data_IF_077062246661
#
_entry.id   IF_077062246661
#
_cell.length_a   1.000
_cell.length_b   1.000
_cell.length_c   1.000
_cell.angle_alpha   90.00
_cell.angle_beta   90.00
_cell.angle_gamma   90.00
#
_symmetry.space_group_name_H-M   'P 1'
#
loop_
_entity.id
_entity.type
_entity.pdbx_description
1 polymer ?
#
# COMPACT_ATOMS: atom_id res chain seq x y z
N UNK A 1 -8.90 46.14 33.80
CA UNK A 1 -9.95 45.03 32.66
C UNK A 1 -9.35 45.26 31.54
N UNK A 2 -8.92 46.18 30.93
CA UNK A 2 -8.76 45.81 29.06
C UNK A 2 -7.55 44.91 29.06
N UNK A 3 -6.58 45.13 30.13
CA UNK A 3 -5.33 44.60 30.11
C UNK A 3 -5.30 42.85 30.25
N UNK A 4 -6.00 42.37 30.75
CA UNK A 4 -6.49 40.88 30.79
C UNK A 4 -7.16 40.09 29.64
N UNK A 5 -7.86 41.37 28.74
CA UNK A 5 -8.91 41.30 27.94
C UNK A 5 -7.94 40.20 26.50
N UNK A 6 -6.69 40.97 25.98
CA UNK A 6 -6.29 40.38 25.23
C UNK A 6 -5.49 39.41 25.48
N UNK A 7 -4.51 38.88 26.13
CA UNK A 7 -4.20 37.92 26.58
C UNK A 7 -5.01 36.27 26.75
N UNK A 8 -6.37 36.62 27.38
CA UNK A 8 -7.07 35.53 27.95
C UNK A 8 -8.16 35.52 25.75
N UNK A 9 -8.57 36.23 25.00
CA UNK A 9 -8.93 36.11 24.04
C UNK A 9 -8.25 35.16 23.14
N UNK A 10 -6.23 35.64 22.88
CA UNK A 10 -5.82 35.24 22.04
C UNK A 10 -5.30 33.52 22.82
N UNK A 11 -5.57 33.50 24.28
CA UNK A 11 -5.25 32.13 24.98
C UNK A 11 -6.44 31.22 24.95
N UNK A 12 -6.95 31.36 25.31
CA UNK A 12 -8.82 30.74 24.79
C UNK A 12 -8.89 30.30 23.43
N UNK A 13 -8.35 31.03 22.42
CA UNK A 13 -8.66 30.83 20.67
C UNK A 13 -7.44 30.42 20.23
N UNK A 14 -6.44 30.39 20.57
CA UNK A 14 -5.64 29.04 20.57
C UNK A 14 -5.57 28.14 20.87
N UNK A 15 -5.88 27.93 22.31
CA UNK A 15 -6.13 26.74 23.03
C UNK A 15 -6.86 25.87 22.13
N UNK A 16 -8.63 26.15 22.01
CA UNK A 16 -9.74 26.02 21.36
C UNK A 16 -9.36 25.21 20.06
N UNK A 17 -8.25 26.24 19.10
CA UNK A 17 -7.98 25.61 17.84
C UNK A 17 -6.96 24.41 18.16
N UNK A 18 -6.19 24.00 18.96
CA UNK A 18 -5.24 23.02 19.01
C UNK A 18 -5.85 21.94 19.85
N UNK A 19 -6.88 22.04 20.93
CA UNK A 19 -8.00 20.76 21.21
C UNK A 19 -8.91 20.40 20.04
N UNK A 20 -9.14 21.89 18.78
CA UNK A 20 -10.30 20.84 17.77
C UNK A 20 -8.86 20.80 16.58
N UNK A 21 -7.98 20.89 16.85
CA UNK A 21 -6.72 19.88 16.04
C UNK A 21 -6.76 18.69 16.69
N UNK A 22 -6.35 18.41 17.40
CA UNK A 22 -6.45 16.96 18.24
C UNK A 22 -7.48 16.00 18.06
N UNK A 23 -8.90 16.82 18.00
CA UNK A 23 -10.14 15.71 17.76
C UNK A 23 -10.08 15.48 16.68
N UNK A 24 -9.98 16.84 15.67
CA UNK A 24 -10.04 16.17 14.40
C UNK A 24 -8.74 14.86 13.83
N UNK A 25 -8.14 15.50 14.33
CA UNK A 25 -6.53 13.66 14.06
C UNK A 25 -7.30 12.76 14.40
N UNK A 26 -8.10 12.66 15.52
CA UNK A 26 -8.38 10.93 16.37
C UNK A 26 -9.68 10.66 15.34
N UNK A 27 -10.52 11.71 14.84
CA UNK A 27 -11.58 11.40 14.07
C UNK A 27 -11.01 10.88 12.38
N UNK A 28 -9.63 11.30 12.02
CA UNK A 28 -9.27 11.23 10.93
C UNK A 28 -8.30 10.12 10.97
N UNK A 29 -8.52 9.34 12.32
CA UNK A 29 -7.22 8.54 12.87
C UNK A 29 -8.81 6.72 12.49
N UNK A 30 -9.82 7.12 13.33
CA UNK A 30 -10.70 6.09 13.23
C UNK A 30 -11.39 6.03 11.25
N UNK A 31 -11.40 7.25 11.11
CA UNK A 31 -12.17 7.02 9.42
C UNK A 31 -11.35 6.37 8.97
N UNK A 32 -9.29 6.55 8.59
CA UNK A 32 -8.62 5.86 8.28
C UNK A 32 -8.42 4.55 8.63
N UNK A 33 -8.94 3.71 9.86
CA UNK A 33 -9.09 2.52 10.59
C UNK A 33 -9.93 2.18 9.76
N UNK A 34 -11.41 2.70 9.91
CA UNK A 34 -12.34 1.91 9.03
C UNK A 34 -12.28 1.22 7.58
N UNK A 35 -11.14 2.38 6.68
CA UNK A 35 -11.30 1.83 5.44
C UNK A 35 -9.97 1.10 5.45
N UNK A 36 -8.83 1.06 5.84
CA UNK A 36 -8.06 0.51 5.96
C UNK A 36 -8.33 -1.76 6.26
N UNK A 37 -9.38 -1.41 7.47
CA UNK A 37 -10.07 -2.94 7.65
C UNK A 37 -10.85 -3.40 6.81
N UNK A 38 -11.69 -2.26 6.13
CA UNK A 38 -12.24 -2.99 4.93
C UNK A 38 -11.43 -3.85 3.78
N UNK A 39 -10.71 -2.91 3.55
CA UNK A 39 -9.69 -3.26 2.46
C UNK A 39 -8.91 -4.86 3.04
N UNK A 40 -8.83 -4.52 4.27
CA UNK A 40 -8.25 -5.98 4.82
C UNK A 40 -9.09 -6.83 4.44
N UNK A 41 -10.21 -6.79 5.39
CA UNK A 41 -11.48 -8.12 5.24
C UNK A 41 -11.86 -8.73 3.55
N UNK A 42 -11.65 -7.86 2.42
CA UNK A 42 -12.06 -7.77 1.32
C UNK A 42 -10.82 -8.80 0.92
N UNK A 43 -9.39 -8.02 0.99
CA UNK A 43 -7.75 -8.96 0.83
C UNK A 43 -8.27 -10.40 1.70
N UNK A 44 -8.15 -10.84 2.31
CA UNK A 44 -8.25 -11.62 3.65
C UNK A 44 -9.46 -12.87 3.22
N UNK A 45 -10.69 -12.50 2.34
CA UNK A 45 -12.21 -13.31 2.36
C UNK A 45 -11.47 -15.02 1.68
N UNK A 46 -12.20 -15.25 1.59
CA UNK A 46 -12.30 -17.10 0.98
C UNK A 46 -11.80 -16.30 -0.44
N UNK A 47 -10.74 -17.59 -0.93
CA UNK A 47 -10.41 -17.10 -2.28
C UNK A 47 -11.29 -18.33 -3.43
N UNK A 48 -11.49 -17.55 -4.50
CA UNK A 48 -12.56 -18.15 -5.33
C UNK A 48 -11.58 -18.32 -6.63
N UNK A 49 -12.54 -19.57 -7.94
CA UNK A 49 -11.73 -19.39 -8.90
C UNK A 49 -11.33 -18.48 -9.99
N UNK A 50 -10.45 -18.11 -10.53
CA UNK A 50 -10.25 -17.18 -11.24
C UNK A 50 -11.38 -17.04 -12.30
N UNK A 51 -12.53 -15.60 -12.53
CA UNK A 51 -13.61 -15.16 -12.95
C UNK A 51 -12.80 -15.19 -14.50
N UNK A 52 -13.94 -15.67 -15.52
CA UNK A 52 -13.72 -15.85 -16.95
C UNK A 52 -13.75 -14.36 -17.37
N UNK A 53 -14.58 -13.17 -16.84
CA UNK A 53 -14.40 -12.07 -17.34
C UNK A 53 -14.09 -10.71 -15.84
N UNK A 54 -12.99 -10.77 -15.29
CA UNK A 54 -13.25 -9.91 -14.26
C UNK A 54 -13.49 -8.05 -14.17
N UNK A 55 -14.02 -7.32 -13.52
CA UNK A 55 -14.13 -6.01 -13.54
C UNK A 55 -13.32 -5.54 -13.08
N UNK A 56 -12.06 -4.85 -13.73
CA UNK A 56 -10.80 -4.47 -13.22
C UNK A 56 -11.31 -3.35 -11.83
N UNK A 57 -12.30 -2.72 -11.63
CA UNK A 57 -12.67 -1.77 -10.62
C UNK A 57 -13.30 -2.72 -9.29
N UNK A 58 -14.58 -3.20 -9.95
CA UNK A 58 -15.28 -4.08 -8.74
C UNK A 58 -14.74 -5.53 -8.18
N UNK A 59 -13.51 -6.32 -8.89
CA UNK A 59 -12.87 -7.20 -8.41
C UNK A 59 -11.39 -6.69 -8.11
N UNK A 60 -11.15 -5.24 -8.16
CA UNK A 60 -9.75 -5.23 -7.68
C UNK A 60 -9.40 -5.76 -6.28
N UNK A 61 -8.43 -6.41 -5.88
CA UNK A 61 -7.91 -6.92 -4.52
C UNK A 61 -9.11 -8.24 -4.26
N UNK A 62 -10.19 -8.58 -5.04
CA UNK A 62 -10.74 -10.16 -5.19
C UNK A 62 -9.45 -11.16 -4.78
N UNK A 63 -9.80 -12.16 -3.57
CA UNK A 63 -9.30 -13.02 -3.21
C UNK A 63 -9.35 -14.51 -4.30
N UNK A 64 -8.59 -14.41 -5.38
CA UNK A 64 -8.54 -15.88 -6.12
C UNK A 64 -7.89 -16.95 -6.06
N UNK A 65 -7.79 -18.17 -6.56
CA UNK A 65 -6.65 -19.49 -6.59
C UNK A 65 -6.70 -19.57 -7.76
N UNK A 66 -5.70 -20.16 -8.06
CA UNK A 66 -5.64 -20.60 -9.75
C UNK A 66 -4.94 -22.03 -10.00
N UNK A 67 -4.75 -22.77 -10.37
CA UNK A 67 -4.38 -23.74 -10.71
C UNK A 67 -4.08 -24.12 -12.31
N UNK A 68 -2.83 -24.56 -12.57
CA UNK A 68 -1.87 -24.48 -13.79
C UNK A 68 -0.69 -24.51 -13.88
N UNK A 69 0.41 -24.04 -14.92
CA UNK A 69 1.67 -24.49 -15.12
C UNK A 69 2.25 -22.75 -15.19
N UNK A 70 3.86 -22.94 -14.46
CA UNK A 70 4.33 -21.59 -15.26
C UNK A 70 4.71 -21.84 -16.23
N UNK A 71 4.46 -20.92 -17.46
CA UNK A 71 5.48 -21.04 -18.90
C UNK A 71 6.54 -20.91 -18.98
N UNK A 72 7.36 -20.30 -17.87
CA UNK A 72 8.51 -20.09 -17.74
C UNK A 72 8.80 -18.74 -18.73
N UNK A 73 8.22 -18.28 -19.10
CA UNK A 73 8.40 -16.91 -19.62
C UNK A 73 7.99 -15.76 -18.48
N UNK A 74 9.06 -14.77 -17.88
CA UNK A 74 8.99 -14.38 -16.40
C UNK A 74 9.87 -12.90 -17.30
N UNK A 75 8.94 -11.40 -16.38
CA UNK A 75 9.34 -10.03 -16.63
C UNK A 75 10.22 -9.91 -15.71
N UNK A 76 11.08 -9.04 -15.20
CA UNK A 76 11.34 -8.31 -13.54
C UNK A 76 10.80 -6.61 -13.94
N UNK A 77 10.26 -6.41 -12.43
CA UNK A 77 9.94 -4.97 -13.02
C UNK A 77 10.58 -4.28 -11.70
N UNK A 78 11.51 -3.43 -12.11
CA UNK A 78 12.06 -2.64 -11.03
C UNK A 78 11.82 -2.36 -9.51
N UNK A 79 11.56 -2.62 -8.46
CA UNK A 79 11.44 -2.12 -7.01
C UNK A 79 12.76 -2.07 -5.99
N UNK A 80 12.21 -0.78 -4.84
CA UNK A 80 13.04 -0.97 -3.40
C UNK A 80 12.38 -1.31 -3.11
N UNK A 81 11.98 -2.02 -1.75
CA UNK A 81 11.48 -3.08 -0.82
C UNK A 81 11.85 -2.26 0.22
N UNK A 82 11.48 -1.56 1.63
CA UNK A 82 12.04 -1.27 2.66
C UNK A 82 12.28 -2.52 3.44
N UNK A 83 13.76 -2.19 4.10
CA UNK A 83 14.22 -3.61 4.65
C UNK A 83 14.71 -4.52 4.07
N UNK A 84 14.78 -4.39 2.51
CA UNK A 84 15.31 -5.45 1.60
C UNK A 84 16.54 -4.81 0.56
N UNK A 85 16.14 -3.43 0.29
CA UNK A 85 16.97 -2.62 -0.83
C UNK A 85 16.37 -2.83 -2.30
N UNK A 86 17.08 -2.95 -2.91
CA UNK A 86 16.49 -2.76 -4.63
C UNK A 86 16.12 -4.30 -4.92
N UNK A 87 15.29 -4.51 -6.05
CA UNK A 87 15.58 -5.49 -6.66
C UNK A 87 14.46 -5.97 -7.58
N UNK A 88 13.61 -6.48 -8.01
CA UNK A 88 12.99 -7.25 -9.23
C UNK A 88 11.69 -8.04 -8.45
N UNK A 89 9.79 -7.26 -9.12
CA UNK A 89 9.09 -7.90 -8.97
C UNK A 89 9.32 -9.11 -9.67
N UNK A 90 9.32 -10.33 -10.28
CA UNK A 90 8.68 -11.38 -10.76
C UNK A 90 7.17 -11.19 -11.30
N UNK A 91 7.14 -11.04 -12.51
CA UNK A 91 5.43 -11.23 -13.38
C UNK A 91 5.96 -12.28 -14.00
N UNK A 92 4.95 -13.44 -14.41
CA UNK A 92 5.30 -14.53 -15.00
C UNK A 92 4.02 -15.03 -15.23
N UNK A 93 4.02 -15.20 -16.74
CA UNK A 93 2.97 -16.42 -17.25
C UNK A 93 2.84 -17.38 -16.91
N UNK A 94 1.29 -17.48 -16.60
CA UNK A 94 0.99 -19.14 -15.76
C UNK A 94 -0.51 -19.45 -17.42
N UNK A 95 -0.40 -20.65 -17.42
CA UNK A 95 -1.30 -21.06 -18.23
C UNK A 95 -2.56 -21.99 -17.06
N UNK A 96 -3.73 -21.46 -17.14
CA UNK A 96 -4.52 -22.12 -16.33
C UNK A 96 -4.92 -23.64 -16.71
N UNK A 97 -5.44 -24.30 -16.10
CA UNK A 97 -6.41 -25.37 -16.36
C UNK A 97 -7.17 -25.46 -17.45
N UNK A 98 -8.04 -24.27 -18.03
CA UNK A 98 -9.13 -24.03 -18.78
C UNK A 98 -8.13 -23.47 -19.66
N UNK A 99 -7.37 -23.28 -20.20
CA UNK A 99 -6.70 -23.23 -21.34
C UNK A 99 -6.08 -21.43 -21.46
N UNK A 100 -6.08 -20.68 -20.60
CA UNK A 100 -6.10 -19.39 -20.45
C UNK A 100 -4.40 -19.52 -20.23
N UNK A 101 -4.06 -18.23 -20.42
CA UNK A 101 -2.70 -17.48 -19.84
C UNK A 101 -2.62 -16.25 -19.18
N UNK A 102 -2.67 -16.63 -18.17
CA UNK A 102 -2.56 -15.13 -17.47
C UNK A 102 -1.37 -14.83 -16.69
N UNK A 103 -1.13 -13.37 -15.71
CA UNK A 103 0.23 -13.35 -15.17
C UNK A 103 -0.08 -13.28 -13.68
N UNK A 104 1.15 -14.03 -13.13
CA UNK A 104 1.56 -14.12 -11.35
C UNK A 104 2.48 -13.15 -11.13
N UNK A 105 2.19 -12.39 -10.04
CA UNK A 105 3.12 -11.72 -9.60
C UNK A 105 3.75 -12.10 -8.23
N UNK A 106 4.85 -13.09 -8.75
CA UNK A 106 5.40 -13.96 -7.83
C UNK A 106 5.89 -13.13 -6.72
N UNK A 107 6.29 -12.17 -6.30
CA UNK A 107 7.00 -11.07 -5.58
C UNK A 107 8.70 -10.94 -6.02
N UNK A 108 9.25 -10.77 -4.81
CA UNK A 108 10.37 -9.89 -4.85
C UNK A 108 11.58 -11.22 -5.12
N UNK A 109 12.23 -10.43 -6.11
CA UNK A 109 14.03 -11.20 -6.20
C UNK A 109 14.97 -10.33 -6.07
N UNK A 110 15.71 -10.84 -5.18
CA UNK A 110 17.21 -10.09 -5.12
C UNK A 110 17.92 -9.51 -6.63
N UNK A 111 18.53 -8.59 -6.56
CA UNK A 111 19.70 -7.57 -7.61
C UNK A 111 20.52 -9.22 -8.07
N UNK A 112 20.89 -9.46 -7.46
CA UNK A 112 21.90 -10.77 -8.02
C UNK A 112 21.10 -11.69 -8.08
N UNK A 113 19.87 -11.90 -8.27
CA UNK A 113 19.39 -13.39 -8.35
C UNK A 113 19.20 -13.22 -9.84
N UNK A 114 19.79 -13.40 -10.91
CA UNK A 114 19.96 -12.96 -12.33
C UNK A 114 19.55 -14.51 -12.62
N UNK A 115 19.23 -16.02 -12.18
CA UNK A 115 18.18 -16.54 -12.38
C UNK A 115 16.81 -16.70 -12.66
N UNK A 116 16.51 -16.66 -13.57
CA UNK A 116 14.44 -17.22 -13.89
C UNK A 116 14.36 -17.92 -13.90
N UNK A 117 13.30 -18.72 -12.80
CA UNK A 117 12.65 -19.46 -12.63
C UNK A 117 12.01 -20.34 -14.00
N UNK A 118 12.57 -21.28 -14.27
CA UNK A 118 11.79 -21.89 -15.77
C UNK A 118 10.54 -22.40 -15.66
N UNK A 119 10.19 -23.30 -16.43
CA UNK A 119 8.36 -23.82 -16.43
C UNK A 119 8.53 -24.85 -15.14
N UNK A 120 7.40 -24.46 -14.60
CA UNK A 120 6.93 -25.42 -13.39
C UNK A 120 5.65 -26.21 -13.32
N UNK A 121 4.99 -27.09 -13.63
CA UNK A 121 3.59 -27.92 -13.84
C UNK A 121 3.01 -27.97 -12.44
N UNK A 122 1.82 -28.22 -12.62
CA UNK A 122 1.12 -28.44 -11.69
C UNK A 122 1.03 -27.62 -10.04
N UNK A 123 1.02 -26.36 -10.18
CA UNK A 123 1.28 -25.41 -9.56
C UNK A 123 -0.08 -24.67 -9.59
N UNK A 124 -0.45 -24.52 -7.62
CA UNK A 124 -1.25 -23.38 -7.37
C UNK A 124 -1.15 -22.42 -6.91
N UNK A 125 -1.12 -21.34 -7.33
CA UNK A 125 -1.47 -19.90 -6.95
C UNK A 125 -2.56 -19.19 -5.73
N UNK A 126 -2.78 -18.70 -5.10
CA UNK A 126 -3.93 -18.24 -3.77
C UNK A 126 -3.36 -16.81 -3.97
N UNK A 127 -3.74 -15.83 -3.94
CA UNK A 127 -3.39 -14.40 -4.10
C UNK A 127 -4.78 -13.36 -4.84
N UNK A 128 -4.39 -11.73 -5.04
CA UNK A 128 -5.64 -11.33 -5.33
C UNK A 128 -5.45 -10.60 -6.44
N UNK A 129 -6.58 -10.23 -6.95
CA UNK A 129 -6.87 -9.73 -8.65
C UNK A 129 -6.06 -8.23 -8.67
N UNK A 130 -5.11 -7.80 -9.38
CA UNK A 130 -5.10 -6.64 -9.70
C UNK A 130 -4.68 -6.09 -11.15
N UNK A 131 -4.65 -4.70 -11.05
CA UNK A 131 -4.33 -3.93 -12.77
C UNK A 131 -3.84 -2.96 -12.21
N UNK A 132 -2.19 -2.99 -11.89
CA UNK A 132 -1.77 -1.88 -11.42
C UNK A 132 -1.44 -0.86 -12.69
N UNK A 133 -1.38 0.44 -12.07
CA UNK A 133 -0.85 1.71 -13.19
C UNK A 133 0.19 2.10 -12.35
N UNK A 134 1.20 1.73 -13.16
CA UNK A 134 2.43 2.84 -12.20
C UNK A 134 2.80 3.49 -13.09
N UNK A 135 2.82 3.52 -14.05
CA UNK A 135 3.97 4.86 -15.09
C UNK A 135 3.54 5.75 -15.03
N UNK A 136 3.90 6.79 -14.92
CA UNK A 136 4.21 8.56 -15.62
C UNK A 136 5.06 8.78 -16.51
N UNK A 137 4.93 10.36 -16.90
CA UNK A 137 6.04 10.70 -17.86
C UNK A 137 7.26 10.72 -17.86
N UNK A 138 7.41 9.99 -16.35
CA UNK A 138 9.29 10.10 -15.82
C UNK A 138 9.47 8.93 -16.04
N UNK A 139 8.72 7.87 -15.93
CA UNK A 139 9.17 6.48 -16.22
C UNK A 139 9.96 5.98 -17.12
N UNK A 140 11.06 5.52 -17.38
CA UNK A 140 11.54 5.29 -18.63
C UNK A 140 10.67 3.89 -19.19
N UNK A 141 11.24 3.62 -20.85
CA UNK A 141 10.38 2.51 -21.54
C UNK A 141 10.93 1.77 -20.73
N UNK A 142 9.85 0.58 -20.76
CA UNK A 142 10.79 -1.25 -20.94
C UNK A 142 11.45 -1.17 -21.88
N UNK A 143 12.84 -2.07 -21.57
CA UNK A 143 13.76 -2.50 -21.87
C UNK A 143 13.77 -4.49 -21.98
N UNK A 144 13.06 -4.57 -23.38
CA UNK A 144 12.41 -5.48 -23.77
C UNK A 144 13.25 -6.84 -24.26
N UNK A 145 14.37 -6.13 -24.75
CA UNK A 145 15.58 -7.08 -24.69
C UNK A 145 16.58 -8.00 -23.57
N UNK A 146 16.15 -7.19 -22.22
CA UNK A 146 16.62 -7.87 -21.00
C UNK A 146 14.78 -8.22 -20.26
N UNK A 147 14.04 -8.25 -20.69
CA UNK A 147 12.62 -8.79 -20.29
C UNK A 147 12.93 -7.62 -18.80
N UNK A 148 12.93 -6.49 -18.43
CA UNK A 148 12.91 -5.44 -17.65
C UNK A 148 11.69 -4.45 -17.87
N UNK A 149 11.26 -3.92 -17.04
CA UNK A 149 10.21 -3.10 -17.10
C UNK A 149 10.59 -1.79 -15.65
N UNK A 150 10.55 -0.54 -15.53
CA UNK A 150 10.55 0.47 -14.49
C UNK A 150 9.35 0.72 -13.41
N UNK A 151 7.95 -0.07 -14.33
CA UNK A 151 7.22 0.19 -13.03
C UNK A 151 6.51 -0.80 -13.57
N UNK A 152 5.11 -1.61 -12.77
CA UNK A 152 4.29 -2.19 -13.64
C UNK A 152 3.18 -1.35 -14.32
N UNK A 153 3.42 -1.31 -15.65
CA UNK A 153 2.44 -1.21 -16.64
C UNK A 153 1.25 -2.33 -17.45
N UNK A 154 0.65 -2.95 -16.26
CA UNK A 154 -0.40 -3.80 -16.64
C UNK A 154 -0.80 -4.11 -17.93
N UNK A 155 -0.85 -3.42 -19.31
CA UNK A 155 -1.72 -3.69 -20.46
C UNK A 155 -0.10 -4.07 -20.96
N UNK A 156 0.88 -3.34 -21.14
CA UNK A 156 2.12 -3.85 -21.59
C UNK A 156 2.70 -5.15 -21.05
N UNK A 157 3.05 -5.55 -19.77
CA UNK A 157 2.60 -6.54 -19.15
C UNK A 157 2.29 -7.50 -19.68
N UNK A 158 0.91 -7.53 -19.95
CA UNK A 158 -0.03 -8.70 -20.67
C UNK A 158 0.69 -8.54 -21.88
N UNK A 159 1.17 -7.51 -22.96
CA UNK A 159 1.01 -7.85 -24.45
C UNK A 159 2.61 -8.40 -24.49
N UNK A 160 3.79 -8.14 -23.68
CA UNK A 160 5.06 -8.77 -23.50
C UNK A 160 4.74 -10.16 -23.26
N UNK A 161 4.15 -10.82 -22.57
CA UNK A 161 3.60 -12.24 -22.08
C UNK A 161 2.78 -12.79 -22.66
N UNK A 162 2.06 -12.46 -23.84
CA UNK A 162 0.92 -12.87 -24.75
C UNK A 162 -0.21 -13.34 -24.00
N UNK A 163 -0.42 -12.50 -22.71
CA UNK A 163 -1.56 -13.01 -21.93
C UNK A 163 -2.89 -12.39 -21.76
N UNK A 164 -3.62 -13.15 -21.15
CA UNK A 164 -5.48 -12.02 -20.86
C UNK A 164 -4.90 -11.22 -19.94
N UNK A 165 -6.03 -10.38 -19.88
CA UNK A 165 -5.78 -9.33 -19.27
C UNK A 165 -6.20 -9.71 -17.56
N UNK A 166 -5.40 -10.38 -17.52
CA UNK A 166 -5.43 -10.99 -15.37
C UNK A 166 -4.19 -10.83 -14.45
N UNK A 167 -4.03 -10.49 -13.68
CA UNK A 167 -3.00 -10.75 -13.29
C UNK A 167 -3.68 -11.30 -11.53
N UNK A 168 -2.78 -11.93 -11.02
CA UNK A 168 -3.08 -12.49 -9.60
C UNK A 168 -1.66 -11.86 -8.94
N UNK A 169 -1.48 -11.20 -7.77
CA UNK A 169 -0.35 -10.88 -7.08
C UNK A 169 -0.47 -11.54 -6.16
N UNK A 170 0.55 -12.70 -6.18
CA UNK A 170 0.40 -14.19 -5.25
C UNK A 170 0.44 -13.58 -3.54
N UNK A 171 0.19 -14.64 -2.83
CA UNK A 171 0.54 -14.46 -1.27
C UNK A 171 1.16 -15.93 -1.57
N UNK A 172 0.58 -17.09 -1.74
CA UNK A 172 0.73 -18.12 -1.55
C UNK A 172 1.60 -18.91 -2.79
N UNK A 173 2.56 -19.36 -3.25
CA UNK A 173 2.44 -20.84 -4.34
C UNK A 173 2.83 -21.72 -3.93
N UNK A 174 2.21 -23.04 -4.06
CA UNK A 174 2.34 -24.05 -3.87
C UNK A 174 2.60 -25.05 -4.86
N UNK A 175 3.49 -25.92 -4.88
CA UNK A 175 4.09 -27.03 -5.96
C UNK A 175 5.36 -26.74 -5.93
N UNK A 176 5.97 -25.81 -5.83
CA UNK A 176 7.34 -25.65 -6.66
C UNK A 176 8.39 -25.11 -5.15
N UNK A 177 9.18 -25.40 -5.80
CA UNK A 177 10.38 -24.26 -4.60
C UNK A 177 9.97 -22.56 -4.65
N UNK A 178 10.39 -22.15 -3.44
CA UNK A 178 10.40 -20.49 -3.34
C UNK A 178 11.08 -20.03 -4.72
N UNK A 179 10.28 -19.68 -5.83
CA UNK A 179 10.50 -18.50 -6.73
C UNK A 179 10.90 -17.30 -6.45
N UNK A 180 10.50 -16.73 -5.93
CA UNK A 180 10.55 -15.39 -5.92
C UNK A 180 9.96 -15.31 -3.84
N UNK A 181 9.95 -14.54 -3.11
CA UNK A 181 9.37 -13.87 -2.22
C UNK A 181 8.63 -13.56 -2.27
N UNK A 182 6.90 -13.56 -2.03
CA UNK A 182 5.59 -12.99 -2.59
C UNK A 182 5.96 -12.01 -1.51
N UNK A 183 4.85 -10.91 -2.49
CA UNK A 183 4.55 -9.46 -1.93
C UNK A 183 3.13 -9.52 -2.10
N UNK A 184 2.28 -9.83 -1.09
CA UNK A 184 0.62 -9.95 -1.29
C UNK A 184 0.26 -8.17 -1.66
N UNK A 185 -1.23 -8.27 -1.72
CA UNK A 185 -1.77 -7.01 -1.78
C UNK A 185 -1.87 -6.78 0.36
N UNK A 186 -1.45 -6.01 0.68
CA UNK A 186 -1.62 -5.76 2.30
C UNK A 186 -2.13 -4.16 2.48
N UNK A 187 -2.71 -3.46 3.37
CA UNK A 187 -2.71 -2.63 4.01
C UNK A 187 -1.70 -1.84 4.78
N UNK A 188 -1.12 -2.77 5.32
CA UNK A 188 0.22 -2.33 6.31
C UNK A 188 1.71 -1.32 5.40
N UNK A 189 1.27 -0.65 4.13
CA UNK A 189 2.38 0.03 3.63
C UNK A 189 1.45 1.37 3.80
N UNK A 190 0.24 1.45 4.60
CA UNK A 190 -0.17 2.56 4.20
C UNK A 190 0.04 3.34 5.79
N UNK A 191 0.40 4.62 5.87
CA UNK A 191 1.09 4.86 7.07
C UNK A 191 -0.52 5.64 7.82
N UNK A 192 -0.03 5.27 9.05
CA UNK A 192 -1.44 6.34 9.97
C UNK A 192 -1.21 6.59 11.57
N UNK A 193 -0.27 7.47 10.95
CA UNK A 193 0.31 8.33 12.19
C UNK A 193 -0.40 9.66 12.89
N UNK A 194 -1.97 9.60 12.99
CA UNK A 194 -2.43 10.08 13.26
C UNK A 194 -2.81 10.29 14.72
N UNK A 195 -2.58 9.44 15.52
CA UNK A 195 -2.60 9.23 17.35
C UNK A 195 -1.45 9.94 17.39
N UNK A 196 -0.33 10.24 16.68
CA UNK A 196 1.36 10.81 17.23
C UNK A 196 0.68 12.51 17.06
N UNK A 197 0.22 12.25 16.17
CA UNK A 197 -0.09 13.92 15.75
C UNK A 197 -1.15 14.59 16.69
N UNK A 198 -2.05 13.74 16.95
CA UNK A 198 -2.93 13.94 18.26
C UNK A 198 -2.62 14.17 19.62
N UNK A 199 -2.05 13.45 20.08
CA UNK A 199 -0.71 13.51 20.92
C UNK A 199 0.08 14.84 21.26
N UNK A 200 0.57 14.96 19.91
CA UNK A 200 1.14 16.51 19.48
C UNK A 200 0.54 17.67 20.10
N UNK A 201 -0.84 17.71 19.12
CA UNK A 201 -1.40 18.71 19.13
C UNK A 201 -1.98 19.03 21.02
N UNK A 202 -2.45 18.04 21.57
CA UNK A 202 -3.20 18.30 22.98
C UNK A 202 -2.07 18.45 23.97
N UNK A 203 -0.97 18.15 23.44
CA UNK A 203 0.53 18.47 24.31
C UNK A 203 0.56 19.80 23.97
N UNK A 204 0.73 20.54 22.50
CA UNK A 204 0.95 21.73 22.53
C UNK A 204 -0.17 22.64 23.22
N UNK A 205 -1.32 22.34 23.66
CA UNK A 205 -2.40 22.89 23.96
C UNK A 205 -2.46 22.71 25.18
N UNK A 206 -2.04 21.93 26.04
CA UNK A 206 -1.33 22.05 27.62
C UNK A 206 -0.44 23.09 27.39
N UNK A 207 0.16 23.02 26.80
CA UNK A 207 1.49 24.25 26.90
C UNK A 207 1.29 25.83 26.75
N UNK A 208 0.10 25.76 25.95
CA UNK A 208 -0.19 26.79 25.56
C UNK A 208 -1.48 27.45 26.57
N UNK A 209 -2.29 26.70 26.88
CA UNK A 209 -3.13 27.10 28.21
C UNK A 209 -2.17 27.52 29.59
N UNK A 210 -1.30 26.35 29.72
CA UNK A 210 -0.28 26.65 30.90
C UNK A 210 0.44 28.03 31.03
N UNK A 211 0.83 28.27 29.67
CA UNK A 211 1.70 29.97 29.30
C UNK A 211 0.53 31.04 29.43
N UNK A 212 -0.54 30.72 29.31
CA UNK A 212 -1.78 31.41 29.38
C UNK A 212 -2.18 32.03 30.63
N UNK A 213 -2.33 30.84 30.99
CA UNK A 213 -2.63 31.16 32.76
C UNK A 213 -1.43 32.00 33.47
N UNK A 214 0.04 31.34 33.24
CA UNK A 214 0.90 31.53 34.44
C UNK A 214 1.19 33.33 33.46
N UNK A 215 1.22 33.75 32.37
CA UNK A 215 1.29 35.24 32.08
C UNK A 215 -0.05 36.24 32.68
N UNK A 216 -1.44 35.59 32.75
CA UNK A 216 -2.09 36.21 33.37
C UNK A 216 -1.75 36.71 34.67
N UNK A 217 -1.68 35.61 35.54
CA UNK A 217 -0.95 35.63 36.88
C UNK A 217 0.23 36.49 37.62
N UNK A 218 0.97 36.54 36.15
CA UNK A 218 1.81 37.17 36.22
C UNK A 218 1.41 38.87 35.99
N UNK A 219 0.91 39.01 35.21
CA UNK A 219 0.02 40.48 34.89
C UNK A 219 -0.82 41.39 36.31
N UNK A 220 -1.40 39.80 37.51
CA UNK A 220 -2.02 40.10 38.28
C UNK A 220 -1.46 40.26 39.31
N UNK A 221 -0.20 40.06 39.44
CA UNK A 221 1.06 39.97 40.29
C UNK A 221 1.70 41.08 40.60
N UNK A 222 1.60 42.09 39.50
CA UNK A 222 2.34 43.32 39.02
C UNK A 222 1.51 44.43 38.92
N UNK A 223 0.20 44.26 39.17
CA UNK A 223 -0.86 44.94 39.83
C UNK A 223 -1.30 45.02 41.31
N UNK A 224 -0.90 44.36 41.68
CA UNK A 224 -0.74 44.52 43.42
C UNK A 224 0.55 44.98 43.85
#
# INVERSE_FOLDING_TARGET
>A
MKRYLVPLIFGLGGFAILLSLGVWQLKRLEWKQAILAEIDSRITAAPVPVPFEPDRKADRYMPVTADGDFTGQSLRVLVSVKDRGAGYRLISGFDLKDGRRIMVDEGFIGLEENARPGAAPDVTVSGNLHWPDEVDRWTPAPDLSQDLFYARDFDALATALDSDPILIVARTVSGTDARATPMPVTSQGVPNNHLGYAVQWFGLALVWLGMTVFLLWRIRRRDV
#
